data_IF_226159146473
#
_entry.id   IF_226159146473
#
_cell.length_a   1.000
_cell.length_b   1.000
_cell.length_c   1.000
_cell.angle_alpha   90.00
_cell.angle_beta   90.00
_cell.angle_gamma   90.00
#
_symmetry.space_group_name_H-M   'P 1'
#
loop_
_entity.id
_entity.type
_entity.pdbx_description
1 polymer ?
#
# COMPACT_ATOMS: atom_id res chain seq x y z
N UNK A 1 13.87 -28.15 -3.75
CA UNK A 1 13.96 -27.21 -1.84
C UNK A 1 14.51 -25.72 -1.81
N UNK A 2 14.00 -24.83 -1.70
CA UNK A 2 14.44 -23.57 -2.11
C UNK A 2 14.55 -23.49 -0.50
N UNK A 3 15.86 -22.86 0.53
CA UNK A 3 15.84 -22.84 1.21
C UNK A 3 15.32 -21.71 2.25
N UNK A 4 14.59 -21.54 2.62
CA UNK A 4 14.00 -19.95 3.00
C UNK A 4 15.31 -19.16 4.59
N UNK A 5 15.63 -18.18 3.29
CA UNK A 5 16.99 -17.63 4.43
C UNK A 5 16.31 -16.76 5.44
N UNK A 6 16.72 -17.41 6.28
CA UNK A 6 16.06 -17.04 8.12
C UNK A 6 16.85 -16.07 8.71
N UNK A 7 16.57 -14.59 8.17
CA UNK A 7 17.24 -13.46 8.72
C UNK A 7 17.75 -13.69 9.95
N UNK A 8 19.01 -14.46 10.05
CA UNK A 8 19.79 -14.56 11.23
C UNK A 8 20.85 -13.12 10.60
N UNK A 9 21.53 -12.01 11.24
CA UNK A 9 21.93 -11.34 12.53
C UNK A 9 21.92 -10.24 12.70
N UNK A 10 21.28 -10.08 14.35
CA UNK A 10 21.31 -8.40 14.61
C UNK A 10 20.74 -6.80 13.77
N UNK A 11 19.52 -7.22 13.40
CA UNK A 11 18.97 -5.64 14.24
C UNK A 11 17.60 -5.75 14.17
N UNK A 12 17.30 -6.54 15.17
CA UNK A 12 15.32 -6.76 14.91
C UNK A 12 14.93 -6.90 17.02
N UNK A 13 15.39 -5.41 17.06
CA UNK A 13 14.37 -4.88 18.14
C UNK A 13 13.68 -4.15 17.74
N UNK A 14 11.83 -4.53 17.17
CA UNK A 14 10.79 -5.24 17.32
C UNK A 14 10.16 -5.91 17.45
N UNK A 15 10.33 -6.32 15.44
CA UNK A 15 9.21 -7.01 14.65
C UNK A 15 10.20 -7.83 14.20
N UNK A 16 9.66 -9.00 14.39
CA UNK A 16 10.15 -10.33 14.19
C UNK A 16 9.81 -10.87 12.53
N UNK A 17 10.14 -10.43 11.55
CA UNK A 17 10.03 -10.43 10.54
C UNK A 17 10.74 -11.22 9.53
N UNK A 18 9.93 -12.73 8.92
CA UNK A 18 10.46 -13.80 8.03
C UNK A 18 9.88 -13.55 7.01
N UNK A 19 11.09 -13.33 5.78
CA UNK A 19 10.23 -13.67 4.26
C UNK A 19 10.25 -15.03 4.37
N UNK A 20 9.21 -15.06 3.50
CA UNK A 20 8.82 -16.95 2.69
C UNK A 20 8.99 -16.94 1.40
N UNK A 21 8.41 -15.28 0.72
CA UNK A 21 9.08 -15.37 -1.28
C UNK A 21 8.94 -14.51 -1.53
N UNK A 22 9.43 -13.54 -2.96
CA UNK A 22 10.00 -12.35 -3.58
C UNK A 22 9.36 -12.75 -4.73
N UNK A 23 8.95 -11.57 -5.04
CA UNK A 23 7.91 -11.02 -6.63
C UNK A 23 8.29 -9.64 -7.25
N UNK A 24 8.10 -8.89 -8.17
CA UNK A 24 7.46 -8.08 -9.38
C UNK A 24 8.67 -7.02 -9.06
N UNK A 25 9.09 -6.52 -8.33
CA UNK A 25 10.12 -5.28 -8.25
C UNK A 25 11.57 -5.56 -7.56
N UNK A 26 11.65 -6.99 -7.06
CA UNK A 26 13.04 -7.01 -6.09
C UNK A 26 13.45 -6.33 -5.05
N UNK A 27 12.08 -5.48 -4.81
CA UNK A 27 12.20 -4.78 -3.31
C UNK A 27 10.93 -5.82 -2.22
N UNK A 28 9.52 -6.29 -2.98
CA UNK A 28 8.90 -6.50 -2.31
C UNK A 28 8.70 -8.34 -1.95
N UNK A 29 8.62 -8.24 -0.58
CA UNK A 29 8.44 -10.21 -0.42
C UNK A 29 6.97 -10.13 0.20
N UNK A 30 6.64 -11.63 0.05
CA UNK A 30 5.63 -12.83 1.20
C UNK A 30 6.54 -13.01 2.43
N UNK A 31 6.01 -12.38 3.11
CA UNK A 31 6.55 -12.85 4.82
C UNK A 31 5.48 -13.46 5.97
N UNK A 32 5.91 -13.02 7.10
CA UNK A 32 5.75 -12.95 8.27
C UNK A 32 6.11 -11.68 9.60
N UNK A 33 5.41 -11.38 10.37
CA UNK A 33 5.67 -10.75 11.07
C UNK A 33 4.81 -10.83 12.49
N UNK A 34 5.37 -11.38 13.33
CA UNK A 34 4.95 -12.03 14.78
C UNK A 34 3.71 -12.90 14.64
N UNK A 35 3.97 -13.83 13.25
CA UNK A 35 3.18 -14.70 13.28
C UNK A 35 1.97 -14.09 12.25
N UNK A 36 1.58 -13.21 11.78
CA UNK A 36 0.96 -12.81 11.26
C UNK A 36 1.69 -12.27 9.58
N UNK A 37 0.70 -13.21 8.30
CA UNK A 37 0.71 -12.93 7.15
C UNK A 37 1.30 -11.28 6.83
N UNK A 38 2.53 -11.59 5.82
CA UNK A 38 2.79 -9.93 5.73
C UNK A 38 3.16 -9.59 4.27
N UNK A 39 3.38 -8.64 3.98
CA UNK A 39 4.00 -7.88 2.50
C UNK A 39 5.08 -7.02 3.10
N UNK A 40 6.18 -7.47 2.82
CA UNK A 40 7.74 -6.61 3.19
C UNK A 40 8.10 -5.93 2.28
N UNK A 41 8.12 -4.99 2.29
CA UNK A 41 9.02 -4.08 1.26
C UNK A 41 10.58 -3.91 2.03
N UNK A 42 11.39 -3.68 1.18
CA UNK A 42 12.50 -3.43 1.49
C UNK A 42 12.75 -1.68 0.76
N UNK A 43 13.40 -1.41 1.05
CA UNK A 43 13.58 0.11 1.08
C UNK A 43 15.34 0.03 0.97
N UNK A 44 16.08 0.80 0.07
CA UNK A 44 17.45 0.73 -0.62
C UNK A 44 17.75 2.13 -0.71
N UNK A 45 19.18 2.72 -1.16
CA UNK A 45 19.45 3.66 -1.41
C UNK A 45 19.71 4.99 -0.38
N UNK A 46 20.20 6.40 -1.08
CA UNK A 46 20.69 6.94 -0.27
C UNK A 46 19.83 7.94 0.93
N UNK A 47 18.79 7.75 1.00
CA UNK A 47 17.61 8.10 1.70
C UNK A 47 16.71 6.84 2.21
N UNK A 48 17.36 6.16 2.42
CA UNK A 48 16.33 5.10 2.47
C UNK A 48 15.53 5.13 4.01
N UNK A 49 16.62 5.41 4.78
CA UNK A 49 16.38 5.80 6.67
C UNK A 49 15.32 6.59 6.45
N UNK A 50 15.18 7.73 5.65
CA UNK A 50 14.27 9.25 5.68
C UNK A 50 12.79 8.86 5.10
N UNK A 51 13.14 7.77 3.87
CA UNK A 51 12.09 7.13 3.32
C UNK A 51 10.53 6.22 4.37
N UNK A 52 11.96 5.89 4.65
CA UNK A 52 10.62 4.30 5.83
C UNK A 52 10.52 5.45 7.10
N UNK A 53 10.92 6.43 7.87
CA UNK A 53 10.37 6.66 8.50
C UNK A 53 9.50 8.27 8.26
N UNK A 54 9.59 8.19 7.24
CA UNK A 54 8.14 9.32 6.06
C UNK A 54 6.95 8.32 6.15
N UNK A 55 7.44 7.21 6.03
CA UNK A 55 6.16 6.38 5.66
C UNK A 55 5.53 5.59 7.19
N UNK A 56 6.19 5.44 8.04
CA UNK A 56 6.00 5.16 9.28
C UNK A 56 5.10 6.26 9.49
N UNK A 57 5.81 7.86 9.61
CA UNK A 57 4.73 9.03 10.01
C UNK A 57 3.27 9.12 9.49
N UNK A 58 3.31 8.89 7.90
CA UNK A 58 2.21 8.46 7.27
C UNK A 58 1.08 7.50 7.60
N UNK A 59 1.62 6.33 8.43
CA UNK A 59 1.01 5.36 9.18
C UNK A 59 0.62 5.75 10.58
N UNK A 60 1.20 6.24 11.04
CA UNK A 60 0.61 7.05 12.42
C UNK A 60 -0.14 7.81 12.51
N UNK A 61 -0.32 8.52 11.64
CA UNK A 61 -1.77 9.61 10.95
C UNK A 61 -2.76 8.85 10.85
N UNK A 62 -2.50 7.92 9.88
CA UNK A 62 -3.78 6.78 9.17
C UNK A 62 -4.17 5.96 10.63
N UNK A 63 -3.95 5.97 11.51
CA UNK A 63 -4.12 5.24 12.71
C UNK A 63 -5.23 4.50 12.94
N UNK A 64 -6.09 5.73 13.04
CA UNK A 64 -7.83 5.42 12.89
C UNK A 64 -8.05 4.37 11.95
N UNK A 65 -7.99 4.45 10.81
CA UNK A 65 -8.23 3.78 9.08
C UNK A 65 -7.53 2.72 9.15
N UNK A 66 -6.54 2.49 9.54
CA UNK A 66 -5.81 0.76 9.91
C UNK A 66 -6.15 -0.44 10.02
N UNK A 67 -6.38 -1.36 9.35
CA UNK A 67 -7.77 -2.12 9.04
C UNK A 67 -8.83 -2.45 8.94
N UNK A 68 -9.77 -0.83 8.64
CA UNK A 68 -10.62 -0.44 7.84
C UNK A 68 -10.86 -0.19 6.57
N UNK A 69 -10.01 0.76 6.12
CA UNK A 69 -9.96 1.27 4.95
C UNK A 69 -8.58 1.23 4.58
N UNK A 70 -7.68 1.47 5.67
CA UNK A 70 -5.94 1.16 4.96
C UNK A 70 -5.22 0.07 5.51
N UNK A 71 -4.42 -0.71 5.03
CA UNK A 71 -3.55 -1.55 5.55
C UNK A 71 -3.32 -1.42 6.74
N UNK A 72 -3.26 -2.39 7.44
CA UNK A 72 -2.32 -1.66 9.10
C UNK A 72 -0.57 -2.22 8.48
N UNK A 73 -0.01 -1.13 9.30
CA UNK A 73 1.09 -1.86 9.00
C UNK A 73 1.90 -2.80 10.32
N UNK A 74 2.14 -3.66 10.28
CA UNK A 74 2.87 -4.79 11.27
C UNK A 74 4.18 -4.36 11.65
N UNK A 75 5.08 -3.44 11.15
CA UNK A 75 6.31 -3.36 11.77
C UNK A 75 7.05 -2.72 11.07
N UNK A 76 8.29 -1.80 11.11
CA UNK A 76 9.32 -1.25 10.14
C UNK A 76 10.80 -1.62 10.72
N UNK A 77 11.76 -1.54 10.33
CA UNK A 77 13.36 -0.99 10.81
C UNK A 77 14.48 -1.43 9.86
N UNK A 78 15.15 -1.30 10.49
CA UNK A 78 16.15 -2.08 9.16
C UNK A 78 17.02 -2.78 9.36
N UNK A 79 17.44 -3.51 7.55
CA UNK A 79 17.31 -4.68 7.57
C UNK A 79 18.76 -4.71 7.21
N UNK A 80 19.90 -4.07 6.96
CA UNK A 80 21.67 -3.81 6.76
C UNK A 80 21.78 -2.25 7.01
N UNK A 81 22.91 -2.12 6.99
CA UNK A 81 23.94 -0.86 7.31
C UNK A 81 23.11 0.57 6.59
N UNK A 82 22.82 -0.61 5.16
CA UNK A 82 22.05 0.87 4.55
C UNK A 82 20.71 0.52 3.54
N UNK A 83 19.78 -0.53 4.18
CA UNK A 83 19.03 -0.97 3.94
C UNK A 83 17.70 -0.88 5.11
N UNK A 84 16.76 -0.64 4.67
CA UNK A 84 15.56 -0.38 5.62
C UNK A 84 14.11 -1.23 5.18
N UNK A 85 13.23 -1.57 6.04
CA UNK A 85 11.71 -1.82 5.91
C UNK A 85 10.78 -1.66 6.48
N UNK A 86 9.08 -2.21 5.52
CA UNK A 86 8.14 -1.31 6.00
C UNK A 86 7.68 -2.74 5.88
N UNK A 87 6.75 -3.17 6.89
CA UNK A 87 5.90 -4.65 6.44
C UNK A 87 4.74 -4.25 6.76
N UNK A 88 3.70 -4.48 6.00
CA UNK A 88 1.93 -3.99 5.97
C UNK A 88 1.27 -5.91 6.21
N UNK A 89 0.48 -6.08 6.71
CA UNK A 89 -0.88 -6.97 7.03
C UNK A 89 -1.50 -7.45 5.60
N UNK A 90 -0.94 -8.58 4.90
CA UNK A 90 -1.03 -9.27 3.78
C UNK A 90 -2.63 -9.06 3.86
N UNK A 91 -3.13 -8.52 2.73
CA UNK A 91 -4.82 -8.32 2.72
C UNK A 91 -5.28 -9.02 1.67
N UNK A 92 -6.24 -10.02 1.93
CA UNK A 92 -6.96 -11.35 1.21
C UNK A 92 -8.31 -10.12 0.50
N UNK A 93 -8.06 -10.58 -0.85
CA UNK A 93 -9.05 -9.72 -1.70
C UNK A 93 -8.75 -9.97 -3.29
N UNK A 94 -9.67 -9.29 -3.63
CA UNK A 94 -9.26 -9.32 -5.56
C UNK A 94 -8.88 -7.52 -5.35
N UNK A 95 -8.03 -7.38 -6.73
CA UNK A 95 -7.90 -6.01 -7.15
C UNK A 95 -9.27 -5.22 -7.79
N UNK A 96 -9.27 -4.12 -7.52
CA UNK A 96 -10.70 -3.56 -7.30
C UNK A 96 -11.10 -3.30 -9.06
N UNK A 97 -9.85 -3.57 -9.90
CA UNK A 97 -10.10 -3.24 -11.56
C UNK A 97 -11.02 -4.84 -11.85
N UNK A 98 -11.12 -6.20 -11.02
CA UNK A 98 -11.31 -7.20 -11.39
C UNK A 98 -13.07 -6.98 -11.22
N UNK A 99 -13.60 -6.59 -9.74
CA UNK A 99 -15.28 -6.10 -9.60
C UNK A 99 -15.82 -5.29 -10.75
N UNK A 100 -15.59 -4.64 -11.61
CA UNK A 100 -15.63 -3.34 -11.63
C UNK A 100 -15.73 -2.96 -13.14
N UNK A 101 -15.16 -4.02 -14.40
CA UNK A 101 -14.85 -3.93 -15.78
C UNK A 101 -16.03 -3.13 -16.48
N UNK A 102 -17.42 -3.60 -15.60
CA UNK A 102 -18.72 -3.19 -16.26
C UNK A 102 -19.27 -2.10 -15.93
N UNK A 103 -19.19 -1.40 -14.68
CA UNK A 103 -19.35 0.08 -13.62
C UNK A 103 -18.33 0.67 -13.28
N UNK A 104 -17.25 1.19 -13.73
CA UNK A 104 -16.59 2.37 -12.99
C UNK A 104 -17.64 3.76 -12.52
N UNK A 105 -18.51 3.49 -12.19
CA UNK A 105 -19.55 4.52 -11.65
C UNK A 105 -18.53 4.78 -10.00
N UNK A 106 -18.21 6.09 -9.92
CA UNK A 106 -18.26 6.98 -8.53
C UNK A 106 -18.53 6.01 -7.64
N UNK A 107 -17.66 4.78 -7.16
CA UNK A 107 -18.73 4.28 -6.11
C UNK A 107 -18.12 5.14 -4.75
N UNK A 108 -19.30 5.47 -4.20
CA UNK A 108 -19.52 6.45 -2.80
C UNK A 108 -18.08 6.05 -2.17
N UNK A 109 -18.27 4.74 -1.61
CA UNK A 109 -17.17 4.28 -1.04
C UNK A 109 -15.85 4.37 -0.92
N UNK A 110 -15.24 4.96 -2.28
CA UNK A 110 -14.17 5.18 -3.02
C UNK A 110 -13.60 6.38 -2.27
N UNK A 111 -14.76 6.82 -2.86
CA UNK A 111 -14.93 8.81 -2.66
C UNK A 111 -14.52 9.14 -1.21
N UNK A 112 -15.61 8.30 -0.29
CA UNK A 112 -15.44 8.10 1.36
C UNK A 112 -14.45 8.10 2.03
N UNK A 113 -13.81 6.56 1.36
CA UNK A 113 -12.20 6.81 1.48
C UNK A 113 -10.86 7.16 1.39
N UNK A 114 -10.77 7.84 0.43
CA UNK A 114 -10.20 8.91 0.22
C UNK A 114 -10.52 10.31 0.85
N UNK A 115 -11.30 10.71 1.11
CA UNK A 115 -11.49 11.85 1.81
C UNK A 115 -11.51 11.54 3.40
N UNK A 116 -11.53 10.25 4.22
CA UNK A 116 -11.30 9.65 5.20
C UNK A 116 -9.90 9.93 5.44
N UNK A 117 -8.99 8.88 4.44
CA UNK A 117 -7.34 9.52 4.39
C UNK A 117 -7.32 11.13 4.18
N UNK A 118 -7.41 11.82 3.67
CA UNK A 118 -7.10 13.38 3.70
C UNK A 118 -7.85 14.14 4.71
N UNK A 119 -8.72 13.71 5.57
CA UNK A 119 -9.33 14.21 7.26
C UNK A 119 -7.95 13.92 7.92
N UNK A 120 -6.93 12.70 7.83
CA UNK A 120 -5.84 12.96 8.96
C UNK A 120 -4.40 13.78 8.16
N UNK A 121 -5.08 14.83 7.58
CA UNK A 121 -3.64 15.17 6.77
C UNK A 121 -2.76 14.48 5.82
N UNK A 122 -2.80 13.64 4.79
CA UNK A 122 -2.80 12.35 4.11
C UNK A 122 -3.06 12.84 2.67
N UNK A 123 -1.42 12.69 1.83
CA UNK A 123 -2.13 12.73 0.33
C UNK A 123 -1.67 11.38 0.05
N UNK A 124 -2.61 10.11 -0.91
CA UNK A 124 -1.88 9.37 -1.24
C UNK A 124 -0.92 9.16 -2.44
N UNK A 125 -1.01 9.94 -3.21
CA UNK A 125 0.29 10.46 -4.20
C UNK A 125 -0.02 9.21 -5.49
N UNK A 126 0.13 8.09 -5.32
CA UNK A 126 0.40 6.63 -5.77
C UNK A 126 -1.04 6.38 -5.81
N UNK A 127 -2.81 6.49 -5.97
CA UNK A 127 -3.56 5.80 -5.65
C UNK A 127 -3.99 5.47 -7.30
N UNK A 128 -4.33 4.11 -7.32
CA UNK A 128 -4.68 3.51 -8.92
C UNK A 128 -5.43 1.85 -8.31
N UNK A 129 -6.28 1.55 -9.33
CA UNK A 129 -6.53 -0.08 -8.93
C UNK A 129 -5.75 -0.69 -8.69
N UNK A 130 -4.47 -0.96 -8.71
CA UNK A 130 -3.54 -1.99 -8.39
C UNK A 130 -3.21 -2.08 -6.28
N UNK A 131 -3.63 -0.52 -5.84
CA UNK A 131 -3.37 -0.17 -4.86
C UNK A 131 -4.66 -0.07 -3.78
N UNK A 132 -5.87 -0.60 -4.90
CA UNK A 132 -7.47 -1.00 -4.06
C UNK A 132 -7.08 -2.29 -4.31
N UNK A 133 -7.98 -3.05 -2.91
CA UNK A 133 -8.20 -4.53 -2.24
C UNK A 133 -9.53 -4.73 -2.54
N UNK A 134 -10.52 -5.22 -2.81
CA UNK A 134 -11.70 -5.53 -2.24
C UNK A 134 -11.52 -6.93 -1.80
N UNK A 135 -12.10 -7.23 -0.15
CA UNK A 135 -12.15 -7.90 0.97
C UNK A 135 -13.12 -8.67 0.35
N UNK A 136 -13.10 -10.02 1.05
CA UNK A 136 -14.30 -10.79 0.79
C UNK A 136 -15.47 -10.22 1.19
N UNK A 137 -15.25 -9.84 2.87
CA UNK A 137 -16.58 -9.13 3.00
C UNK A 137 -16.73 -7.74 2.43
N UNK A 138 -16.61 -7.43 1.49
CA UNK A 138 -17.02 -6.30 0.48
C UNK A 138 -16.34 -4.93 0.73
N UNK A 139 -15.26 -4.44 1.92
CA UNK A 139 -14.63 -3.53 1.92
C UNK A 139 -13.41 -3.69 0.87
N UNK A 140 -13.21 -2.26 0.66
CA UNK A 140 -12.25 -1.42 0.47
C UNK A 140 -11.08 -1.23 0.79
N UNK A 141 -9.91 -1.43 0.93
CA UNK A 141 -8.49 -1.22 1.49
C UNK A 141 -7.87 -0.99 0.68
N UNK A 142 -7.34 0.49 0.87
CA UNK A 142 -6.09 1.13 0.13
C UNK A 142 -4.95 0.37 0.87
N UNK A 143 -3.80 0.23 0.13
CA UNK A 143 -2.23 -0.33 -0.25
C UNK A 143 -1.60 0.79 -0.67
N UNK A 144 -0.40 0.43 -0.11
CA UNK A 144 1.01 0.93 -0.31
C UNK A 144 1.22 2.72 -0.01
N UNK A 145 1.70 3.62 1.03
CA UNK A 145 1.55 4.34 1.32
C UNK A 145 3.47 5.26 1.42
N UNK A 146 4.09 4.64 0.09
CA UNK A 146 5.74 5.02 0.14
C UNK A 146 5.34 6.62 -0.60
N UNK A 147 5.06 6.38 -1.19
CA UNK A 147 5.19 7.95 -2.37
C UNK A 147 4.15 8.76 -1.32
N UNK A 148 3.06 8.61 -0.47
CA UNK A 148 2.08 9.71 0.47
C UNK A 148 2.61 10.88 0.48
N UNK A 149 2.44 11.97 0.72
CA UNK A 149 2.55 13.34 1.31
C UNK A 149 1.96 12.83 3.00
N UNK A 150 2.57 13.52 3.69
CA UNK A 150 2.10 14.26 5.20
C UNK A 150 3.15 14.92 6.09
N UNK A 151 2.46 16.12 6.57
CA UNK A 151 1.20 17.08 6.11
C UNK A 151 0.96 17.23 5.07
N UNK A 152 -0.05 17.14 4.59
CA UNK A 152 -0.75 17.87 3.07
C UNK A 152 -1.55 18.81 3.72
N UNK A 153 -1.93 19.90 2.62
CA UNK A 153 -2.61 20.90 2.45
C UNK A 153 -3.85 20.54 1.78
N UNK A 154 -4.71 21.38 2.13
CA UNK A 154 -6.17 21.80 1.30
C UNK A 154 -5.83 21.24 -0.38
N UNK A 155 -5.01 22.30 -0.68
CA UNK A 155 -5.02 22.18 -1.95
C UNK A 155 -4.40 21.14 -2.62
N UNK A 156 -3.62 20.01 -1.65
CA UNK A 156 -2.71 18.82 -2.50
C UNK A 156 -4.41 17.73 -2.16
N UNK A 157 -4.92 17.58 -1.54
CA UNK A 157 -6.21 16.94 -1.10
C UNK A 157 -6.85 17.28 -2.12
N UNK A 158 -7.29 18.40 -2.41
CA UNK A 158 -8.46 19.34 -3.62
C UNK A 158 -7.81 18.26 -5.30
N UNK A 159 -6.37 18.61 -5.24
CA UNK A 159 -5.78 18.01 -6.42
C UNK A 159 -5.87 16.43 -6.65
N UNK A 160 -6.18 15.88 -5.85
CA UNK A 160 -5.67 14.54 -5.80
C UNK A 160 -7.34 13.52 -6.18
N UNK A 161 -8.01 14.78 -5.03
CA UNK A 161 -9.43 14.36 -5.26
C UNK A 161 -9.88 14.65 -6.86
N UNK A 162 -9.74 15.91 -6.79
CA UNK A 162 -9.83 16.04 -8.82
C UNK A 162 -8.97 15.39 -10.00
N UNK A 163 -7.95 14.99 -9.44
CA UNK A 163 -7.40 14.01 -10.61
C UNK A 163 -8.20 12.45 -10.10
N UNK A 164 -8.75 12.30 -9.49
CA UNK A 164 -9.79 10.78 -9.13
C UNK A 164 -10.81 10.90 -10.10
N UNK A 165 -11.59 11.74 -9.88
CA UNK A 165 -12.68 12.05 -10.40
C UNK A 165 -12.51 12.08 -12.15
N UNK A 166 -11.81 13.05 -12.65
CA UNK A 166 -11.11 13.22 -14.19
C UNK A 166 -10.64 11.27 -14.55
N UNK A 167 -10.07 10.72 -13.53
CA UNK A 167 -10.05 9.19 -13.84
C UNK A 167 -11.31 8.18 -13.78
N UNK A 168 -11.82 8.41 -12.74
CA UNK A 168 -13.46 7.85 -12.90
C UNK A 168 -14.30 8.31 -13.77
N UNK A 169 -14.35 9.59 -14.54
CA UNK A 169 -15.30 9.56 -15.67
C UNK A 169 -14.40 9.60 -16.77
N UNK A 170 -13.39 9.09 -17.32
CA UNK A 170 -13.16 8.56 -18.57
C UNK A 170 -13.36 7.21 -19.27
N UNK A 171 -14.20 7.50 -20.09
CA UNK A 171 -15.07 6.30 -21.18
C UNK A 171 -13.37 5.23 -21.36
N UNK A 172 -14.81 3.96 -20.89
CA UNK A 172 -13.73 2.48 -21.40
C UNK A 172 -13.29 2.49 -22.34
N UNK A 173 -13.76 3.16 -23.45
CA UNK A 173 -12.83 2.89 -24.83
C UNK A 173 -11.06 2.93 -24.83
N UNK A 174 -10.36 1.31 -24.99
CA UNK A 174 -9.49 1.16 -25.84
C UNK A 174 -8.32 0.52 -24.93
N UNK A 175 -8.83 0.09 -22.92
CA UNK A 175 -7.88 -0.90 -22.34
C UNK A 175 -7.87 -2.47 -22.86
N UNK A 176 -8.73 -2.84 -23.83
CA UNK A 176 -9.07 -4.22 -24.30
C UNK A 176 -8.59 -4.43 -25.94
N UNK A 177 -7.26 -3.71 -26.47
CA UNK A 177 -6.41 -4.50 -27.37
C UNK A 177 -5.30 -5.19 -26.80
N UNK A 178 -6.32 -6.69 -26.16
CA UNK A 178 -4.82 -7.49 -25.77
C UNK A 178 -5.37 -8.66 -26.68
N UNK A 179 -5.55 -9.30 -27.54
CA UNK A 179 -6.14 -10.46 -28.49
C UNK A 179 -4.57 -10.92 -28.31
N UNK A 180 -4.52 -12.28 -27.13
CA UNK A 180 -3.43 -12.88 -26.69
C UNK A 180 -3.83 -13.71 -28.42
N UNK A 181 -2.69 -13.57 -28.95
CA UNK A 181 -2.03 -15.09 -30.00
C UNK A 181 -0.77 -15.69 -29.42
#
# INVERSE_FOLDING_TARGET
MQRANVLRDQAIAHSRAVVESGTYSGQVYAGRVDQKSAVIRLITGPKAAERMQHELQVFQALTPLQGKGVVQLLGAGRYSETSYFTATKLVEGMQWAWRNSAHRQLDPELLQLLAAVHSCGVVHRDFHEGNLLVTPDHRLVLLDFHEALHPASVAQQEEEMSSWQRWLSRPLAGMYSGERT
#
